data_IF_113756965879
#
_entry.id   IF_113756965879
#
_cell.length_a   1.000
_cell.length_b   1.000
_cell.length_c   1.000
_cell.angle_alpha   90.00
_cell.angle_beta   90.00
_cell.angle_gamma   90.00
#
_symmetry.space_group_name_H-M   'P 1'
#
loop_
_entity.id
_entity.type
_entity.pdbx_description
1 polymer ?
#
# COMPACT_ATOMS: atom_id res chain seq x y z
N UNK A 1 -15.90 9.09 13.66
CA UNK A 1 -16.78 8.10 13.68
C UNK A 1 -16.30 7.24 12.81
N UNK A 2 -16.01 5.94 13.12
CA UNK A 2 -15.30 4.79 12.55
C UNK A 2 -16.80 4.18 11.74
N UNK A 3 -16.83 4.65 10.81
CA UNK A 3 -17.42 3.75 9.14
C UNK A 3 -16.82 2.86 9.04
N UNK A 4 -16.00 1.91 9.24
CA UNK A 4 -15.04 0.79 8.42
C UNK A 4 -16.10 -0.30 8.90
N UNK A 5 -17.20 -0.54 9.29
CA UNK A 5 -18.27 -1.24 9.49
C UNK A 5 -19.65 -1.00 8.95
N UNK A 6 -19.77 -1.02 7.56
CA UNK A 6 -21.03 -0.68 6.85
C UNK A 6 -21.83 -2.02 6.72
N UNK A 7 -22.62 -2.40 7.00
CA UNK A 7 -23.46 -3.61 6.79
C UNK A 7 -23.16 -3.88 5.08
N UNK A 8 -22.83 -4.71 4.80
CA UNK A 8 -22.64 -5.36 3.16
C UNK A 8 -21.23 -4.51 2.24
N UNK A 9 -20.17 -3.85 3.57
CA UNK A 9 -18.69 -3.62 2.66
C UNK A 9 -17.98 -4.76 3.06
N UNK A 10 -17.06 -4.71 2.03
CA UNK A 10 -16.10 -5.71 1.30
C UNK A 10 -15.47 -5.28 2.54
N UNK A 11 -14.52 -6.65 3.13
CA UNK A 11 -13.48 -6.63 4.98
C UNK A 11 -13.06 -5.30 4.42
N UNK A 12 -12.80 -4.64 5.24
CA UNK A 12 -11.74 -3.44 5.48
C UNK A 12 -10.11 -3.93 6.65
N UNK A 13 -9.63 -3.71 5.56
CA UNK A 13 -7.92 -3.56 6.09
C UNK A 13 -8.02 -3.39 7.62
N UNK A 14 -8.95 -2.50 8.02
CA UNK A 14 -8.41 -1.63 9.24
C UNK A 14 -9.03 -2.58 10.55
N UNK A 15 -9.53 -3.86 10.68
CA UNK A 15 -9.83 -4.69 11.61
C UNK A 15 -8.75 -4.81 12.85
N UNK A 16 -7.97 -4.37 13.19
CA UNK A 16 -6.84 -5.01 13.96
C UNK A 16 -7.45 -3.80 15.18
N UNK A 17 -8.55 -3.59 15.39
CA UNK A 17 -9.19 -2.97 16.42
C UNK A 17 -9.95 -4.13 17.15
N UNK A 18 -10.79 -4.77 16.28
CA UNK A 18 -11.62 -6.34 16.90
C UNK A 18 -10.64 -7.12 16.66
N UNK A 19 -9.47 -7.36 15.69
CA UNK A 19 -8.58 -8.40 16.29
C UNK A 19 -7.89 -8.55 17.69
N UNK A 20 -7.68 -7.30 17.77
CA UNK A 20 -7.22 -7.57 18.92
C UNK A 20 -7.57 -7.45 20.63
N UNK A 21 -9.29 -6.99 20.51
CA UNK A 21 -10.06 -7.18 21.02
C UNK A 21 -9.96 -8.54 21.03
N UNK A 22 -9.99 -9.24 20.35
CA UNK A 22 -10.52 -11.06 20.36
C UNK A 22 -9.46 -11.89 20.71
N UNK A 23 -8.23 -11.33 20.87
CA UNK A 23 -6.99 -11.58 21.48
C UNK A 23 -6.40 -11.06 22.81
N UNK A 24 -7.42 -10.33 23.29
CA UNK A 24 -7.16 -10.28 24.78
C UNK A 24 -6.34 -8.70 24.40
N UNK A 25 -5.90 -8.15 23.35
CA UNK A 25 -5.03 -6.92 23.37
C UNK A 25 -5.81 -5.78 23.31
N UNK A 26 -4.88 -4.88 23.61
CA UNK A 26 -5.43 -3.19 23.69
C UNK A 26 -6.43 -2.66 22.07
N UNK A 27 -7.27 -2.33 22.24
CA UNK A 27 -7.70 -1.76 21.07
C UNK A 27 -6.58 -0.70 19.97
N UNK A 28 -6.65 -0.88 19.22
CA UNK A 28 -5.94 -0.01 18.08
C UNK A 28 -6.87 0.65 17.07
N UNK A 29 -6.66 1.88 16.40
CA UNK A 29 -6.60 2.22 15.70
C UNK A 29 -5.73 3.10 14.58
N UNK A 30 -5.98 2.53 12.99
CA UNK A 30 -5.51 3.19 12.21
C UNK A 30 -5.74 5.21 11.73
N UNK A 31 -6.66 5.57 12.53
CA UNK A 31 -6.83 6.52 12.24
C UNK A 31 -6.62 7.55 13.65
N UNK A 32 -6.65 6.71 14.35
CA UNK A 32 -6.65 7.49 15.93
C UNK A 32 -5.43 7.22 16.54
N UNK A 33 -4.32 7.60 16.77
CA UNK A 33 -3.05 6.62 17.21
C UNK A 33 -2.91 6.85 19.09
N UNK A 34 -4.03 7.91 19.29
CA UNK A 34 -4.55 7.76 21.03
C UNK A 34 -4.92 6.93 21.28
N UNK A 35 -5.43 6.03 20.40
CA UNK A 35 -6.26 4.88 21.19
C UNK A 35 -5.62 3.76 21.32
N UNK A 36 -3.98 3.83 20.92
CA UNK A 36 -2.95 2.63 21.63
C UNK A 36 -2.76 2.63 22.93
N UNK A 37 -2.33 1.62 23.32
CA UNK A 37 -1.73 1.03 24.71
C UNK A 37 -1.93 1.95 26.26
N UNK A 38 -3.41 2.05 25.74
CA UNK A 38 -4.09 1.96 27.44
C UNK A 38 -3.99 3.22 27.59
N UNK A 39 -4.23 4.27 27.19
CA UNK A 39 -4.77 5.58 27.14
C UNK A 39 -3.92 6.16 28.74
N UNK A 40 -2.34 6.20 28.65
CA UNK A 40 -1.40 6.99 29.21
C UNK A 40 -1.71 8.48 28.72
N UNK A 41 -2.59 9.40 29.28
CA UNK A 41 -2.86 10.56 29.81
C UNK A 41 -1.99 10.80 29.59
N UNK A 42 -1.39 11.92 28.59
CA UNK A 42 -0.46 13.04 28.62
C UNK A 42 0.86 12.33 28.54
N UNK A 43 0.90 11.44 27.39
CA UNK A 43 2.00 11.25 26.67
C UNK A 43 3.29 12.21 26.04
N UNK A 44 4.60 12.36 25.73
CA UNK A 44 5.13 13.28 25.41
C UNK A 44 4.55 13.78 24.21
N UNK A 45 4.38 13.30 23.33
CA UNK A 45 3.56 13.55 21.77
C UNK A 45 2.40 14.59 22.34
N UNK A 46 1.72 14.29 23.34
CA UNK A 46 0.66 15.70 23.65
C UNK A 46 1.01 16.60 24.35
N UNK A 47 2.25 16.89 24.54
CA UNK A 47 2.57 18.51 24.59
C UNK A 47 3.13 19.24 23.95
N UNK A 48 3.11 20.44 24.13
CA UNK A 48 3.99 21.12 23.08
C UNK A 48 5.62 20.89 23.33
N UNK A 49 6.03 21.19 22.46
CA UNK A 49 7.24 21.09 22.37
C UNK A 49 8.17 22.48 23.53
N UNK A 50 8.89 22.34 24.27
CA UNK A 50 9.63 23.02 24.90
C UNK A 50 10.31 23.98 23.59
N UNK A 51 11.17 23.46 22.41
CA UNK A 51 12.04 24.48 21.72
C UNK A 51 11.33 23.71 20.33
N UNK A 52 11.10 24.66 20.22
CA UNK A 52 10.53 24.93 18.32
C UNK A 52 11.52 24.41 17.42
N UNK A 53 11.00 23.47 16.36
CA UNK A 53 12.24 23.06 15.77
C UNK A 53 11.87 22.90 14.32
N UNK A 54 12.30 23.12 13.16
CA UNK A 54 11.86 23.25 11.62
C UNK A 54 12.50 21.43 11.20
N UNK A 55 11.28 20.61 11.29
CA UNK A 55 10.93 19.17 11.05
C UNK A 55 11.13 19.22 9.59
N UNK A 56 12.01 18.39 8.78
CA UNK A 56 11.54 17.48 7.33
C UNK A 56 11.07 16.20 7.81
N UNK A 57 10.21 15.93 6.87
CA UNK A 57 9.28 14.74 6.79
C UNK A 57 9.55 14.32 5.58
N UNK A 58 10.14 13.43 5.34
CA UNK A 58 10.04 12.68 3.91
C UNK A 58 9.22 11.48 3.46
N UNK A 59 8.21 11.35 2.85
CA UNK A 59 7.31 11.03 2.50
C UNK A 59 5.81 11.48 3.11
N UNK A 60 4.65 11.19 1.89
CA UNK A 60 3.49 11.74 2.71
C UNK A 60 2.66 10.19 2.51
N UNK A 61 3.17 9.23 3.10
CA UNK A 61 2.11 8.05 3.66
C UNK A 61 1.46 8.47 4.85
N UNK A 62 0.97 7.12 5.09
CA UNK A 62 0.30 7.68 6.18
C UNK A 62 1.28 7.60 8.16
N UNK A 63 2.29 7.07 7.44
CA UNK A 63 3.22 7.18 8.52
C UNK A 63 3.73 8.62 8.51
N UNK A 64 4.21 9.17 7.57
CA UNK A 64 4.61 10.75 7.63
C UNK A 64 4.07 11.62 7.79
N UNK A 65 2.39 11.43 7.27
CA UNK A 65 1.49 12.16 7.81
C UNK A 65 0.97 12.39 9.26
N UNK A 66 0.85 11.66 9.85
CA UNK A 66 0.95 11.27 11.49
C UNK A 66 2.20 12.31 11.67
N UNK A 67 3.31 11.73 11.63
CA UNK A 67 4.56 12.23 12.29
C UNK A 67 4.69 13.91 11.54
N UNK A 68 3.82 14.21 10.63
CA UNK A 68 3.44 15.68 10.78
C UNK A 68 2.69 16.60 11.39
N UNK A 69 1.56 15.76 11.22
CA UNK A 69 0.51 16.25 12.21
C UNK A 69 0.96 16.38 13.79
N UNK A 70 1.55 15.57 14.43
CA UNK A 70 1.74 15.29 16.10
C UNK A 70 3.16 16.49 16.02
N UNK A 71 3.89 16.41 15.23
CA UNK A 71 4.92 17.37 14.86
C UNK A 71 4.39 19.05 15.03
N UNK A 72 3.48 19.06 14.07
CA UNK A 72 2.83 20.17 13.89
C UNK A 72 2.11 20.92 15.20
N UNK A 73 1.08 20.00 15.47
CA UNK A 73 0.49 19.83 17.00
C UNK A 73 1.25 20.74 18.28
N UNK A 74 2.33 19.75 18.45
CA UNK A 74 3.77 20.30 19.31
C UNK A 74 3.72 21.79 19.09
N UNK A 75 3.89 22.21 17.92
CA UNK A 75 4.24 23.84 17.68
C UNK A 75 5.26 23.94 16.48
N UNK A 76 5.91 22.25 16.18
CA UNK A 76 7.28 22.42 15.25
C UNK A 76 6.96 23.45 14.15
N UNK A 77 7.46 23.93 13.26
CA UNK A 77 7.43 24.05 11.69
C UNK A 77 7.97 22.71 10.96
N UNK A 78 7.14 22.01 10.25
CA UNK A 78 7.40 21.26 9.17
C UNK A 78 6.77 21.62 8.19
N UNK A 79 8.25 20.29 7.16
CA UNK A 79 7.34 20.41 6.16
C UNK A 79 7.72 19.30 5.38
N UNK A 80 6.86 18.97 4.79
CA UNK A 80 6.32 17.40 4.12
C UNK A 80 7.07 17.35 2.72
N UNK A 81 7.51 16.67 2.29
CA UNK A 81 8.00 15.94 0.58
C UNK A 81 7.68 15.31 0.35
N UNK A 82 7.16 14.64 -0.61
CA UNK A 82 6.79 14.13 -1.40
C UNK A 82 7.03 13.67 -2.66
N UNK A 83 7.49 12.68 -3.20
CA UNK A 83 7.61 12.37 -4.88
C UNK A 83 6.46 12.61 -5.83
N UNK A 84 5.77 11.89 -5.50
CA UNK A 84 4.17 11.96 -5.81
C UNK A 84 3.31 13.48 -6.27
N UNK A 85 2.12 13.37 -7.10
CA UNK A 85 1.56 14.55 -7.09
C UNK A 85 0.63 14.44 -5.73
N UNK A 86 0.34 13.70 -5.35
CA UNK A 86 -0.80 13.32 -4.52
C UNK A 86 -0.38 12.74 -2.71
N UNK A 87 -1.01 13.19 -1.99
CA UNK A 87 -0.92 12.84 -0.80
C UNK A 87 -1.35 10.95 -0.27
N UNK A 88 -1.39 10.35 0.68
CA UNK A 88 -1.58 9.07 1.14
C UNK A 88 -1.08 7.90 0.76
N UNK A 89 0.20 8.19 0.25
CA UNK A 89 1.14 6.89 -0.14
C UNK A 89 0.62 5.97 -1.09
N UNK A 90 0.47 5.01 -0.77
CA UNK A 90 -0.21 3.76 -1.34
C UNK A 90 -1.31 3.46 -0.94
N UNK A 91 -2.06 4.26 -0.25
CA UNK A 91 -3.59 4.52 -0.20
C UNK A 91 -4.33 5.14 -1.20
N UNK A 92 -3.14 5.68 -2.09
CA UNK A 92 -4.25 6.36 -3.21
C UNK A 92 -4.52 5.27 -4.39
N UNK A 93 -3.77 4.44 -4.44
CA UNK A 93 -3.61 2.43 -5.03
C UNK A 93 -4.76 1.89 -4.58
N UNK A 94 -4.44 1.56 -3.00
CA UNK A 94 -5.88 0.61 -2.16
C UNK A 94 -6.69 1.10 -2.11
N UNK A 95 -7.59 2.49 -2.62
CA UNK A 95 -8.68 3.10 -2.37
C UNK A 95 -9.37 2.21 -3.87
N UNK A 96 -8.27 2.38 -5.01
CA UNK A 96 -8.55 1.88 -6.19
C UNK A 96 -9.72 0.68 -6.33
N UNK A 97 -8.75 -0.34 -5.51
CA UNK A 97 -9.15 -1.69 -5.42
C UNK A 97 -10.34 -1.64 -4.23
N UNK A 98 -10.66 -0.84 -3.05
CA UNK A 98 -11.06 -1.05 -2.11
C UNK A 98 -11.96 0.43 -1.74
N UNK A 99 -13.01 0.81 -2.04
CA UNK A 99 -13.96 1.86 -1.53
C UNK A 99 -13.75 2.43 -0.37
N UNK A 100 -13.71 1.23 0.87
CA UNK A 100 -13.45 1.77 2.21
C UNK A 100 -12.10 2.61 2.58
N UNK A 101 -11.21 2.47 1.70
CA UNK A 101 -10.27 3.69 1.90
C UNK A 101 -10.25 5.05 1.50
N UNK A 102 -11.25 5.28 1.14
CA UNK A 102 -11.60 6.33 0.09
C UNK A 102 -12.14 8.10 1.26
N UNK A 103 -12.66 7.39 2.37
CA UNK A 103 -12.70 8.14 3.66
C UNK A 103 -11.46 8.44 4.50
N UNK A 104 -10.42 7.36 4.18
CA UNK A 104 -9.15 7.81 5.20
C UNK A 104 -7.89 8.79 4.19
N UNK A 105 -8.04 8.54 2.75
CA UNK A 105 -7.28 9.04 1.77
C UNK A 105 -8.34 10.84 2.29
N UNK A 106 -8.73 10.83 1.66
CA UNK A 106 -9.97 12.31 2.55
C UNK A 106 -9.76 12.73 3.47
N UNK A 107 -9.33 12.19 4.76
CA UNK A 107 -9.44 12.52 6.07
C UNK A 107 -7.68 13.17 6.05
N UNK A 108 -6.73 12.70 5.50
CA UNK A 108 -5.62 12.73 5.47
C UNK A 108 -5.50 14.60 4.75
N UNK A 109 -5.83 14.28 3.34
CA UNK A 109 -6.13 15.64 3.10
C UNK A 109 -6.53 16.89 3.54
N UNK A 110 -7.63 16.34 4.07
CA UNK A 110 -8.52 17.58 5.34
C UNK A 110 -7.52 17.84 6.18
N UNK A 111 -6.94 17.09 7.30
CA UNK A 111 -6.66 16.83 8.06
C UNK A 111 -5.28 18.08 7.69
N UNK A 112 -4.42 17.76 6.73
CA UNK A 112 -3.29 18.45 6.74
C UNK A 112 -3.67 19.95 6.54
N UNK A 113 -4.47 20.15 5.81
CA UNK A 113 -4.95 22.22 6.12
C UNK A 113 -5.05 22.40 7.12
N UNK A 114 -5.33 21.74 8.53
CA UNK A 114 -5.80 22.46 9.31
C UNK A 114 -4.70 22.63 10.44
N UNK A 115 -3.08 22.18 9.86
CA UNK A 115 -1.83 22.85 10.46
C UNK A 115 -1.23 23.75 9.54
N UNK A 116 -1.89 25.39 9.80
CA UNK A 116 -0.61 26.38 8.87
C UNK A 116 0.29 26.36 9.09
N UNK A 117 1.17 25.38 10.18
CA UNK A 117 2.52 25.44 10.28
C UNK A 117 3.24 24.17 9.75
N UNK A 118 2.38 23.41 8.48
CA UNK A 118 2.91 22.33 7.55
C UNK A 118 3.10 23.12 6.73
N UNK A 119 3.90 22.79 5.80
CA UNK A 119 4.27 23.01 4.25
C UNK A 119 4.83 21.88 3.44
N UNK A 120 3.36 21.74 2.44
CA UNK A 120 3.57 20.20 1.57
C UNK A 120 4.65 20.60 0.66
N UNK A 121 5.52 20.09 0.06
CA UNK A 121 5.87 19.65 -1.04
C UNK A 121 6.03 18.45 -2.38
N UNK A 122 4.79 18.36 -3.19
CA UNK A 122 4.46 17.76 -4.00
C UNK A 122 5.97 17.74 -5.15
N UNK A 123 5.36 16.36 -5.76
CA UNK A 123 6.68 16.06 -6.79
C UNK A 123 7.87 16.67 -6.17
N UNK A 124 8.23 16.16 -5.46
CA UNK A 124 10.07 16.64 -4.70
C UNK A 124 10.40 15.14 -4.44
N UNK A 125 11.34 14.78 -5.20
CA UNK A 125 12.17 13.68 -4.71
C UNK A 125 13.33 13.89 -4.09
N UNK A 126 13.45 13.51 -2.94
CA UNK A 126 14.22 14.18 -1.38
C UNK A 126 15.70 13.37 -1.71
N UNK A 127 16.88 13.97 -1.79
CA UNK A 127 18.17 13.27 -1.61
C UNK A 127 18.69 14.02 -0.72
N UNK A 128 20.10 13.92 -0.14
CA UNK A 128 20.74 14.58 1.03
C UNK A 128 20.91 16.07 0.66
N UNK A 129 20.96 16.83 -1.07
CA UNK A 129 21.35 17.85 -1.54
C UNK A 129 20.22 18.78 -1.15
N UNK A 130 18.83 18.11 -1.48
CA UNK A 130 17.28 18.97 -1.18
C UNK A 130 16.87 18.83 0.09
N UNK A 131 17.66 18.06 1.04
CA UNK A 131 17.81 18.29 2.48
C UNK A 131 18.75 19.70 3.60
N UNK A 132 19.88 19.26 2.74
CA UNK A 132 20.88 20.26 3.06
C UNK A 132 20.46 21.81 2.71
N UNK A 133 20.20 21.73 1.50
CA UNK A 133 19.27 23.34 1.20
C UNK A 133 17.88 24.06 1.65
N UNK A 134 17.13 22.38 2.20
CA UNK A 134 16.03 23.01 3.63
C UNK A 134 16.66 23.40 4.78
N UNK A 135 17.74 22.67 5.27
CA UNK A 135 18.31 22.82 6.26
C UNK A 135 17.87 23.19 7.70
N UNK A 136 16.89 21.66 7.58
CA UNK A 136 16.43 21.35 8.85
C UNK A 136 17.09 21.02 10.00
N UNK A 137 16.02 21.33 11.12
CA UNK A 137 17.11 20.77 12.20
C UNK A 137 16.89 19.06 12.66
N UNK A 138 15.60 18.51 12.15
CA UNK A 138 15.69 16.88 12.32
C UNK A 138 14.76 16.64 11.22
N UNK A 139 15.25 15.59 10.48
CA UNK A 139 14.63 14.63 9.37
C UNK A 139 13.95 13.62 10.11
N UNK A 140 12.22 12.95 9.71
CA UNK A 140 11.49 12.05 9.70
C UNK A 140 11.49 11.15 8.29
N UNK A 141 12.26 10.06 8.16
CA UNK A 141 12.08 9.15 7.13
C UNK A 141 11.06 8.15 6.94
N UNK A 142 10.18 8.50 5.98
CA UNK A 142 8.70 7.59 5.74
C UNK A 142 8.72 7.28 4.28
N UNK A 143 9.67 6.99 3.51
CA UNK A 143 9.49 6.51 2.28
C UNK A 143 8.61 5.49 1.51
N UNK A 144 8.41 4.69 2.33
CA UNK A 144 7.09 3.82 2.52
C UNK A 144 8.27 2.16 2.04
N UNK A 145 7.52 1.66 2.10
CA UNK A 145 8.36 -0.13 1.66
C UNK A 145 8.45 -0.03 -0.16
N UNK A 146 9.72 -1.05 -0.27
CA UNK A 146 9.77 -1.46 -1.43
C UNK A 146 8.88 -2.35 -1.94
N UNK A 147 8.52 -2.71 -3.36
CA UNK A 147 7.83 -3.86 -3.74
C UNK A 147 8.57 -5.13 -3.82
N UNK A 148 8.41 -6.28 -3.15
CA UNK A 148 9.01 -7.26 -3.54
C UNK A 148 9.07 -7.81 -4.69
N UNK A 149 10.35 -7.97 -5.39
CA UNK A 149 10.35 -8.34 -6.87
C UNK A 149 10.26 -9.38 -7.16
N UNK A 150 10.37 -9.82 -8.51
CA UNK A 150 10.08 -11.31 -8.85
C UNK A 150 11.07 -11.36 -9.96
N UNK A 151 11.70 -12.53 -9.81
CA UNK A 151 12.66 -12.85 -11.12
C UNK A 151 12.48 -14.21 -11.84
N UNK A 152 11.48 -14.48 -12.67
CA UNK A 152 11.15 -15.77 -13.44
C UNK A 152 11.19 -15.22 -14.96
N UNK A 153 11.64 -16.27 -15.56
CA UNK A 153 11.52 -16.42 -17.42
C UNK A 153 10.05 -15.65 -17.25
N UNK A 154 10.42 -14.74 -18.44
CA UNK A 154 9.00 -14.26 -18.73
C UNK A 154 8.57 -12.88 -17.89
N UNK A 155 8.47 -12.89 -16.79
CA UNK A 155 8.46 -11.64 -16.04
C UNK A 155 8.15 -9.85 -16.63
N UNK A 156 8.73 -9.56 -17.71
CA UNK A 156 8.87 -8.93 -18.40
C UNK A 156 7.53 -8.81 -19.40
N UNK A 157 6.91 -9.77 -19.67
CA UNK A 157 5.85 -10.34 -20.96
C UNK A 157 4.85 -9.26 -20.86
N UNK A 158 4.66 -8.91 -21.74
CA UNK A 158 3.18 -8.56 -22.20
C UNK A 158 1.81 -8.38 -21.45
N UNK A 159 1.52 -9.94 -21.23
CA UNK A 159 0.64 -10.29 -20.35
C UNK A 159 0.39 -10.37 -19.05
N UNK A 160 1.76 -9.57 -18.21
CA UNK A 160 2.47 -9.34 -17.02
C UNK A 160 1.86 -7.73 -16.47
N UNK A 161 0.74 -7.43 -15.59
CA UNK A 161 0.55 -6.20 -14.73
C UNK A 161 1.35 -6.78 -12.88
N UNK A 162 2.37 -5.54 -13.19
CA UNK A 162 3.15 -5.83 -12.03
C UNK A 162 2.20 -4.52 -10.63
N UNK A 163 2.26 -4.57 -9.65
CA UNK A 163 1.91 -3.60 -8.05
C UNK A 163 2.38 -2.41 -9.19
N UNK A 164 3.93 -2.57 -9.42
CA UNK A 164 4.25 -1.17 -9.67
C UNK A 164 3.99 -0.62 -10.91
N UNK A 165 3.36 -1.30 -12.08
CA UNK A 165 2.46 -0.48 -12.71
C UNK A 165 1.14 0.10 -12.53
N UNK A 166 0.17 -0.32 -11.57
CA UNK A 166 -0.37 0.20 -10.95
C UNK A 166 -0.44 1.23 -10.23
N UNK A 167 0.69 1.10 -9.38
CA UNK A 167 1.11 2.16 -8.91
C UNK A 167 1.27 3.15 -9.52
N UNK A 168 2.13 3.31 -10.77
CA UNK A 168 2.72 4.53 -11.75
C UNK A 168 1.30 4.88 -12.29
N UNK A 169 0.50 4.29 -12.54
CA UNK A 169 -1.19 4.13 -13.55
C UNK A 169 -1.86 4.97 -12.40
N UNK A 170 -2.10 5.03 -11.36
CA UNK A 170 -2.84 5.33 -10.59
C UNK A 170 -2.39 6.79 -9.84
N UNK A 171 -0.28 7.13 -10.19
CA UNK A 171 0.05 8.39 -10.14
C UNK A 171 -0.14 8.99 -11.48
N UNK A 172 -0.71 8.83 -12.65
CA UNK A 172 -0.73 9.43 -14.18
C UNK A 172 0.41 9.08 -14.44
N UNK A 173 1.35 8.38 -14.07
CA UNK A 173 2.62 7.92 -15.08
C UNK A 173 2.09 6.50 -15.73
N UNK A 174 2.78 6.81 -17.45
CA UNK A 174 2.80 5.44 -17.82
C UNK A 174 3.77 4.53 -17.45
N UNK A 175 3.61 3.47 -16.84
CA UNK A 175 4.41 2.33 -16.73
C UNK A 175 5.75 2.03 -17.78
N UNK A 176 6.97 1.95 -17.44
CA UNK A 176 8.28 2.12 -18.34
C UNK A 176 8.37 0.45 -19.06
N UNK A 177 8.51 0.19 -20.40
CA UNK A 177 8.00 -0.65 -21.11
C UNK A 177 6.53 -0.83 -21.53
N UNK A 178 5.98 -0.30 -20.63
CA UNK A 178 4.34 -0.43 -21.59
C UNK A 178 3.66 0.28 -22.85
N UNK A 179 3.02 -0.21 -23.49
CA UNK A 179 2.63 0.03 -24.83
C UNK A 179 0.99 1.00 -24.58
N UNK A 180 0.85 0.87 -26.40
CA UNK A 180 -0.10 2.27 -25.94
C UNK A 180 -1.34 1.95 -25.33
N UNK A 181 -1.64 1.08 -24.70
CA UNK A 181 -3.19 0.97 -24.11
C UNK A 181 -2.57 1.11 -22.79
N UNK A 182 -1.47 1.17 -22.23
CA UNK A 182 -1.09 1.75 -21.06
C UNK A 182 -1.20 3.30 -21.29
N UNK A 183 -0.91 3.87 -22.28
CA UNK A 183 -0.49 5.40 -22.81
C UNK A 183 -2.17 6.14 -22.72
N UNK A 184 -3.18 5.08 -23.10
CA UNK A 184 -4.40 6.18 -23.44
C UNK A 184 -4.90 5.67 -22.00
N UNK A 185 -4.52 4.36 -21.48
CA UNK A 185 -5.27 4.16 -20.32
C UNK A 185 -4.62 5.54 -19.19
N UNK A 186 -3.55 6.16 -19.06
CA UNK A 186 -3.12 7.10 -18.47
C UNK A 186 -3.79 8.49 -18.89
N UNK A 187 -3.93 8.58 -20.11
CA UNK A 187 -4.14 9.63 -20.73
C UNK A 187 -5.56 9.86 -20.14
N UNK A 188 -6.51 8.89 -19.80
CA UNK A 188 -8.05 8.75 -20.03
C UNK A 188 -8.32 9.37 -18.46
N UNK A 189 -7.88 8.51 -17.65
CA UNK A 189 -7.09 8.93 -16.19
C UNK A 189 -7.25 10.45 -16.03
N UNK A 190 -6.24 10.81 -16.67
CA UNK A 190 -5.90 13.00 -16.54
C UNK A 190 -6.61 13.33 -16.75
N UNK A 191 -7.28 12.96 -17.91
CA UNK A 191 -8.33 13.68 -18.80
C UNK A 191 -9.54 14.18 -17.64
N UNK A 192 -10.14 12.66 -16.69
CA UNK A 192 -11.24 12.54 -15.48
C UNK A 192 -10.42 13.01 -14.84
N UNK A 193 -9.57 14.17 -14.46
CA UNK A 193 -9.07 14.27 -13.32
C UNK A 193 -8.31 13.87 -12.13
N UNK A 194 -7.88 12.18 -12.70
CA UNK A 194 -7.57 11.29 -11.59
C UNK A 194 -8.44 10.77 -10.57
N UNK A 195 -10.12 10.37 -10.84
CA UNK A 195 -10.93 10.17 -10.29
C UNK A 195 -10.56 8.77 -10.23
N UNK A 196 -10.64 8.24 -8.58
CA UNK A 196 -10.74 6.92 -8.53
C UNK A 196 -11.62 6.00 -8.88
N UNK A 197 -13.16 6.20 -8.77
CA UNK A 197 -13.74 6.08 -9.77
C UNK A 197 -14.16 5.44 -11.21
N UNK A 198 -13.37 6.40 -11.97
CA UNK A 198 -12.60 6.31 -13.25
C UNK A 198 -11.75 5.04 -13.51
N UNK A 199 -10.89 5.43 -12.63
CA UNK A 199 -9.70 4.02 -12.11
C UNK A 199 -10.32 2.80 -12.15
N UNK A 200 -11.15 3.23 -11.20
CA UNK A 200 -12.27 1.12 -10.50
C UNK A 200 -12.83 1.06 -11.77
N UNK A 201 -13.59 1.51 -12.59
CA UNK A 201 -14.40 1.42 -13.71
C UNK A 201 -13.30 0.84 -14.66
N UNK A 202 -12.02 1.15 -14.97
CA UNK A 202 -11.08 0.79 -15.65
C UNK A 202 -10.80 -0.54 -15.66
N UNK A 203 -10.09 -0.58 -14.12
CA UNK A 203 -9.69 -1.96 -13.33
C UNK A 203 -10.89 -2.96 -14.08
N UNK A 204 -12.20 -2.75 -13.89
CA UNK A 204 -13.09 -3.79 -14.13
C UNK A 204 -13.59 -3.86 -15.30
N UNK A 205 -12.84 -3.11 -16.49
CA UNK A 205 -13.07 -3.34 -17.31
C UNK A 205 -12.35 -5.09 -18.55
N UNK A 206 -13.13 -5.78 -18.86
CA UNK A 206 -12.69 -7.44 -18.91
C UNK A 206 -12.07 -7.69 -19.96
N UNK A 207 -12.41 -7.25 -20.78
CA UNK A 207 -12.06 -6.67 -22.56
C UNK A 207 -12.21 -5.88 -23.37
N UNK A 208 -11.94 -5.84 -24.56
CA UNK A 208 -11.92 -4.10 -25.33
C UNK A 208 -10.06 -3.45 -25.52
N UNK A 209 -10.48 -2.66 -26.09
CA UNK A 209 -9.03 -2.35 -26.77
C UNK A 209 -8.28 -1.44 -25.43
N UNK A 210 -8.95 -1.25 -24.37
CA UNK A 210 -8.52 -0.74 -23.31
C UNK A 210 -8.25 -1.13 -22.00
N UNK A 211 -8.81 -2.75 -22.01
CA UNK A 211 -8.56 -3.76 -21.19
C UNK A 211 -7.18 -3.98 -20.76
N UNK A 212 -6.86 -3.31 -19.46
CA UNK A 212 -5.86 -3.27 -18.95
C UNK A 212 -4.95 -5.05 -18.21
N UNK A 213 -6.34 -5.89 -17.68
CA UNK A 213 -6.20 -7.03 -17.15
C UNK A 213 -7.50 -7.75 -17.86
N UNK A 214 -7.18 -8.68 -18.50
CA UNK A 214 -7.95 -9.45 -19.27
C UNK A 214 -9.09 -10.55 -18.29
N UNK A 215 -9.78 -11.61 -18.75
CA UNK A 215 -10.77 -12.50 -18.18
C UNK A 215 -10.57 -13.22 -17.34
N UNK A 216 -9.31 -14.68 -17.49
CA UNK A 216 -8.40 -15.18 -16.72
C UNK A 216 -7.45 -14.64 -16.26
N UNK A 217 -7.04 -14.45 -15.28
CA UNK A 217 -6.20 -13.77 -14.20
C UNK A 217 -5.21 -14.99 -13.31
N UNK A 218 -3.98 -14.94 -13.47
CA UNK A 218 -3.24 -15.30 -12.45
C UNK A 218 -2.63 -14.37 -11.36
N UNK A 219 -3.11 -14.62 -10.21
CA UNK A 219 -2.67 -13.34 -9.17
C UNK A 219 -1.52 -14.48 -8.20
N UNK A 220 -0.06 -13.60 -8.24
CA UNK A 220 0.92 -13.96 -7.80
C UNK A 220 1.21 -13.43 -6.21
N UNK A 221 0.99 -14.11 -5.18
CA UNK A 221 0.86 -13.63 -4.19
C UNK A 221 -0.40 -13.88 -3.42
N UNK A 222 -0.28 -14.86 -2.27
CA UNK A 222 -1.58 -14.89 -1.95
C UNK A 222 -1.91 -14.07 -0.08
N UNK A 223 -1.51 -13.36 -0.17
CA UNK A 223 -1.07 -12.96 1.53
C UNK A 223 -2.23 -11.64 0.93
N UNK A 224 -2.47 -10.91 2.12
CA UNK A 224 -3.45 -9.97 2.15
C UNK A 224 -3.78 -8.94 1.05
N UNK A 225 -2.66 -8.31 0.19
CA UNK A 225 -3.14 -7.52 -0.90
C UNK A 225 -3.39 -8.51 -2.20
N UNK A 226 -2.78 -9.84 -2.54
CA UNK A 226 -3.25 -10.43 -3.30
C UNK A 226 -4.93 -10.77 -3.54
N UNK A 227 -5.55 -11.10 -2.15
CA UNK A 227 -6.63 -11.85 -2.03
C UNK A 227 -7.65 -10.57 -1.88
N UNK A 228 -7.29 -9.08 -1.71
CA UNK A 228 -7.69 -8.21 -1.83
C UNK A 228 -7.87 -7.41 -3.02
N UNK A 229 -7.01 -7.66 -3.99
CA UNK A 229 -7.19 -7.71 -5.97
C UNK A 229 -7.86 -9.07 -6.12
N UNK A 230 -8.12 -9.87 -5.78
CA UNK A 230 -8.72 -11.42 -6.37
C UNK A 230 -10.22 -11.02 -6.09
N UNK A 231 -9.93 -10.48 -4.99
CA UNK A 231 -11.79 -10.01 -4.30
C UNK A 231 -12.55 -8.73 -5.25
N UNK A 232 -11.68 -7.57 -5.23
CA UNK A 232 -11.95 -6.51 -6.65
C UNK A 232 -12.31 -7.01 -7.75
N UNK A 233 -11.14 -8.00 -8.34
CA UNK A 233 -11.63 -8.55 -9.45
C UNK A 233 -12.52 -9.30 -9.79
N UNK A 234 -13.22 -10.46 -9.04
CA UNK A 234 -13.19 -11.88 -8.91
C UNK A 234 -14.42 -11.75 -10.42
N UNK A 235 -15.27 -10.69 -9.96
CA UNK A 235 -16.65 -10.41 -10.74
C UNK A 235 -16.63 -10.56 -12.25
N UNK A 236 -17.12 -11.72 -12.90
CA UNK A 236 -17.22 -11.88 -14.18
C UNK A 236 -15.47 -12.47 -15.08
N UNK A 237 -14.66 -12.40 -14.13
CA UNK A 237 -13.32 -13.01 -14.00
C UNK A 237 -12.90 -14.57 -13.75
N UNK A 238 -12.36 -15.39 -14.24
CA UNK A 238 -11.64 -16.58 -14.06
C UNK A 238 -10.37 -16.54 -13.00
N UNK A 239 -10.15 -16.47 -11.92
CA UNK A 239 -9.10 -16.20 -11.17
C UNK A 239 -8.12 -16.96 -10.40
N UNK A 240 -7.22 -17.14 -10.40
CA UNK A 240 -6.14 -17.95 -9.83
C UNK A 240 -5.01 -17.31 -8.74
N UNK A 241 -5.52 -18.00 -7.86
CA UNK A 241 -4.37 -17.03 -6.87
C UNK A 241 -3.36 -18.07 -5.98
N UNK A 242 -2.39 -18.01 -6.64
CA UNK A 242 -0.96 -18.81 -5.78
C UNK A 242 -0.16 -18.30 -5.12
N UNK A 243 0.74 -18.85 -4.63
CA UNK A 243 1.41 -18.52 -3.45
C UNK A 243 2.48 -20.00 -3.36
N UNK A 244 3.32 -19.85 -2.50
CA UNK A 244 4.63 -20.76 -2.37
C UNK A 244 3.82 -21.56 -0.44
N UNK A 245 3.80 -20.38 -0.42
CA UNK A 245 3.37 -20.32 1.78
C UNK A 245 1.88 -21.64 1.42
N UNK A 246 2.07 -22.45 2.82
CA UNK A 246 1.21 -23.55 2.53
C UNK A 246 -0.21 -23.04 3.56
N UNK A 247 -0.54 -21.66 3.64
CA UNK A 247 -1.76 -21.16 4.06
C UNK A 247 -2.22 -19.21 3.50
N UNK A 248 -2.80 -19.50 2.81
CA UNK A 248 -2.99 -18.25 2.31
C UNK A 248 -3.89 -17.04 3.38
N UNK A 249 -3.62 -15.56 2.91
CA UNK A 249 -3.78 -15.08 3.82
C UNK A 249 -3.14 -14.42 4.92
N UNK A 250 -1.83 -14.51 4.49
CA UNK A 250 -0.73 -13.83 5.54
C UNK A 250 -0.93 -12.33 5.55
N UNK A 251 -0.94 -11.62 6.68
CA UNK A 251 -1.42 -10.58 6.76
C UNK A 251 -3.01 -9.65 7.01
N UNK A 252 -3.45 -10.97 6.52
CA UNK A 252 -5.06 -10.80 7.11
C UNK A 252 -5.36 -10.74 8.47
N UNK A 253 -6.12 -9.93 9.35
CA UNK A 253 -6.91 -10.16 10.45
C UNK A 253 -7.36 -11.68 10.87
N UNK A 254 -7.43 -11.53 11.84
CA UNK A 254 -7.81 -13.28 12.39
C UNK A 254 -9.54 -13.40 12.05
N UNK A 255 -10.32 -12.09 12.37
CA UNK A 255 -11.56 -12.45 12.17
C UNK A 255 -11.82 -12.52 10.66
N UNK A 256 -11.10 -11.55 9.99
CA UNK A 256 -11.67 -11.05 8.29
C UNK A 256 -11.04 -12.67 7.73
N UNK A 257 -9.60 -13.12 8.35
CA UNK A 257 -8.87 -14.03 6.80
C UNK A 257 -10.02 -15.03 6.77
N UNK A 258 -10.58 -16.33 7.26
CA UNK A 258 -11.82 -16.99 7.16
C UNK A 258 -12.90 -16.63 5.98
N UNK A 259 -13.63 -15.83 6.69
CA UNK A 259 -14.50 -14.93 5.69
C UNK A 259 -13.93 -14.93 4.12
N UNK A 260 -13.12 -14.30 4.37
CA UNK A 260 -12.50 -13.45 2.91
C UNK A 260 -12.03 -15.12 2.03
N UNK A 261 -11.27 -15.91 2.79
CA UNK A 261 -11.25 -17.06 2.14
C UNK A 261 -12.40 -18.05 1.66
N UNK A 262 -13.32 -17.74 2.28
CA UNK A 262 -14.53 -18.33 1.98
C UNK A 262 -15.55 -17.60 0.80
N UNK A 263 -15.39 -16.30 0.82
CA UNK A 263 -16.17 -15.57 -0.06
C UNK A 263 -15.51 -15.84 -1.29
N UNK A 264 -14.30 -15.82 -1.50
CA UNK A 264 -13.66 -15.60 -3.15
C UNK A 264 -13.73 -17.70 -3.41
N UNK A 265 -13.94 -18.14 -2.32
CA UNK A 265 -14.22 -19.74 -2.68
C UNK A 265 -15.67 -19.85 -3.55
N UNK A 266 -16.68 -19.35 -2.92
CA UNK A 266 -17.54 -18.52 -3.15
C UNK A 266 -18.44 -18.48 -4.23
N UNK A 267 -17.35 -17.74 -4.56
CA UNK A 267 -17.14 -16.33 -5.74
C UNK A 267 -16.28 -17.67 -7.27
N UNK A 268 -16.02 -18.57 -6.76
CA UNK A 268 -15.31 -19.24 -7.76
C UNK A 268 -13.32 -19.33 -8.46
N UNK A 269 -13.06 -18.22 -7.27
CA UNK A 269 -11.74 -18.06 -7.48
C UNK A 269 -10.41 -19.31 -6.85
N UNK A 270 -10.16 -19.56 -7.77
CA UNK A 270 -9.33 -21.10 -7.51
C UNK A 270 -8.19 -20.40 -6.76
N UNK A 271 -8.09 -21.02 -5.11
CA UNK A 271 -7.07 -21.10 -4.49
C UNK A 271 -5.79 -21.78 -4.56
N UNK A 272 -4.72 -21.81 -4.97
CA UNK A 272 -4.05 -22.48 -4.82
C UNK A 272 -2.24 -22.33 -3.92
N UNK A 273 -2.63 -22.55 -2.42
CA UNK A 273 -1.30 -22.85 -1.81
C UNK A 273 -0.04 -23.78 -2.02
N UNK A 274 0.82 -23.54 -1.87
CA UNK A 274 2.27 -24.93 -1.88
C UNK A 274 2.55 -24.50 -3.72
N UNK A 275 2.17 -23.35 -3.97
CA UNK A 275 2.70 -22.85 -5.36
C UNK A 275 2.93 -21.82 -5.71
N UNK A 276 4.54 -22.01 -6.33
CA UNK A 276 5.20 -20.90 -7.18
C UNK A 276 5.06 -20.56 -8.55
N UNK A 277 5.12 -19.04 -9.18
CA UNK A 277 5.57 -19.13 -10.29
C UNK A 277 6.88 -19.38 -10.51
N UNK A 278 7.16 -20.00 -12.19
CA UNK A 278 8.35 -20.44 -12.35
C UNK A 278 8.58 -20.11 -13.66
N UNK A 279 7.51 -19.34 -14.35
CA UNK A 279 7.42 -18.78 -15.78
C UNK A 279 6.43 -18.29 -16.56
N UNK A 280 6.27 -16.85 -16.80
CA UNK A 280 5.28 -16.48 -17.73
C UNK A 280 5.49 -17.01 -18.93
N UNK A 281 4.43 -17.47 -19.48
CA UNK A 281 4.21 -18.20 -21.15
C UNK A 281 3.67 -16.58 -22.09
N UNK A 282 3.35 -16.97 -23.48
CA UNK A 282 2.23 -16.34 -24.12
C UNK A 282 0.69 -16.68 -23.59
N UNK A 283 1.21 -17.80 -23.65
CA UNK A 283 -0.13 -18.74 -23.15
C UNK A 283 -0.96 -18.73 -21.77
N UNK A 284 0.46 -18.24 -20.79
CA UNK A 284 -0.17 -18.55 -19.01
C UNK A 284 0.99 -18.03 -18.34
N UNK A 285 0.69 -18.89 -17.12
CA UNK A 285 1.47 -19.30 -15.85
C UNK A 285 1.97 -20.29 -16.10
N UNK A 286 3.56 -20.74 -16.15
CA UNK A 286 3.76 -22.26 -15.52
C UNK A 286 4.25 -22.13 -14.15
N UNK A 287 3.44 -23.13 -13.02
CA UNK A 287 3.51 -23.32 -11.69
C UNK A 287 4.17 -24.61 -11.45
N UNK A 288 4.68 -24.12 -10.49
CA UNK A 288 5.23 -25.82 -9.33
C UNK A 288 4.76 -25.64 -7.96
N UNK A 289 3.69 -27.09 -7.43
CA UNK A 289 3.93 -27.36 -6.54
C UNK A 289 5.06 -27.68 -5.82
N UNK A 290 5.07 -26.79 -4.48
CA UNK A 290 6.62 -26.96 -3.90
C UNK A 290 7.03 -27.91 -3.07
N UNK A 291 5.75 -28.88 -2.61
CA UNK A 291 5.92 -30.05 -1.85
C UNK A 291 5.82 -31.27 -2.47
N UNK A 292 5.36 -31.52 -3.72
CA UNK A 292 5.30 -32.57 -4.83
C UNK A 292 6.27 -32.37 -5.98
N UNK A 293 6.57 -31.21 -6.20
CA UNK A 293 7.19 -31.02 -7.47
C UNK A 293 6.83 -30.64 -8.86
N UNK A 294 5.53 -30.71 -8.55
CA UNK A 294 4.85 -30.98 -9.79
C UNK A 294 4.48 -29.76 -10.73
N UNK A 295 4.36 -29.58 -11.96
CA UNK A 295 4.32 -28.74 -12.75
C UNK A 295 3.35 -28.42 -13.62
N UNK A 296 2.80 -27.67 -13.87
CA UNK A 296 1.38 -27.43 -14.45
C UNK A 296 1.35 -25.81 -15.22
N UNK A 297 0.45 -25.84 -16.45
CA UNK A 297 0.70 -24.61 -17.11
C UNK A 297 -0.80 -24.24 -16.85
N UNK A 298 -1.56 -22.62 -16.08
CA UNK A 298 -2.19 -22.37 -15.88
C UNK A 298 -2.74 -21.76 -17.23
N UNK A 299 -3.41 -21.72 -17.94
CA UNK A 299 -3.62 -20.65 -19.17
C UNK A 299 -4.09 -19.57 -18.73
N UNK A 300 -3.83 -18.48 -18.91
CA UNK A 300 -4.79 -17.19 -18.40
C UNK A 300 -4.05 -15.79 -19.28
N UNK A 301 -4.95 -14.87 -19.52
CA UNK A 301 -5.22 -13.44 -20.01
C UNK A 301 -3.66 -12.75 -19.74
N UNK A 302 -3.44 -12.91 -18.17
CA UNK A 302 -3.15 -11.91 -17.32
C UNK A 302 -2.41 -12.29 -16.59
N UNK A 303 -0.93 -11.92 -15.88
CA UNK A 303 -0.25 -12.69 -14.65
C UNK A 303 0.18 -11.24 -13.87
N UNK A 304 -0.83 -11.52 -13.15
CA UNK A 304 -0.59 -10.24 -11.95
C UNK A 304 0.35 -10.32 -10.62
N UNK A 305 1.26 -9.49 -10.34
CA UNK A 305 2.09 -10.22 -8.91
C UNK A 305 1.53 -8.79 -8.11
N UNK A 306 1.46 -9.46 -7.00
CA UNK A 306 0.71 -8.99 -5.59
C UNK A 306 1.63 -9.16 -4.61
N UNK A 307 3.17 -9.24 -4.57
CA UNK A 307 3.39 -10.05 -3.14
C UNK A 307 3.80 -9.21 -2.05
N UNK A 308 3.49 -8.24 -1.97
CA UNK A 308 3.78 -7.12 -0.93
C UNK A 308 5.15 -6.31 -0.90
N UNK A 309 5.66 -6.02 0.52
CA UNK A 309 6.02 -4.94 0.77
C UNK A 309 7.36 -5.28 1.47
N UNK A 310 8.67 -5.04 1.20
CA UNK A 310 10.09 -5.21 1.91
C UNK A 310 10.86 -4.05 2.50
N UNK A 311 11.69 -4.05 3.06
CA UNK A 311 12.28 -2.98 3.81
C UNK A 311 12.82 -2.38 2.83
N UNK A 312 12.75 -0.85 2.69
CA UNK A 312 13.31 0.51 2.07
C UNK A 312 14.22 1.40 2.86
N UNK A 313 15.35 1.28 3.16
CA UNK A 313 16.27 1.85 4.08
C UNK A 313 16.95 2.89 3.15
N UNK A 314 17.38 2.63 1.79
CA UNK A 314 18.62 3.35 0.88
C UNK A 314 18.55 4.64 0.90
N UNK A 315 17.27 5.32 1.60
CA UNK A 315 17.67 6.81 1.47
C UNK A 315 17.64 7.23 2.68
N UNK A 316 17.28 6.47 3.80
CA UNK A 316 17.39 6.65 5.36
C UNK A 316 19.03 6.57 5.64
N UNK A 317 19.85 5.21 5.23
CA UNK A 317 20.89 4.86 5.25
C UNK A 317 22.15 6.48 4.87
N UNK A 318 21.80 6.90 3.79
CA UNK A 318 22.39 8.40 3.34
C UNK A 318 21.87 9.35 4.25
N UNK A 319 21.04 9.59 4.57
CA UNK A 319 20.69 10.63 5.33
C UNK A 319 21.18 10.66 6.94
N UNK A 320 21.23 9.59 7.32
CA UNK A 320 21.76 9.14 8.82
C UNK A 320 23.20 9.54 9.24
N UNK A 321 23.80 9.43 7.84
CA UNK A 321 25.38 10.12 7.89
C UNK A 321 24.85 11.55 8.18
N UNK A 322 24.49 12.51 7.79
CA UNK A 322 24.34 13.67 8.16
C UNK A 322 23.52 14.49 9.25
N UNK A 323 22.17 13.72 9.42
CA UNK A 323 22.07 13.60 10.43
C UNK A 323 21.53 12.52 11.15
N UNK A 324 22.53 12.78 12.66
CA UNK A 324 22.30 11.12 13.32
C UNK A 324 21.25 10.74 13.89
N UNK A 325 20.46 11.14 14.05
CA UNK A 325 19.36 11.81 15.31
C UNK A 325 18.11 11.41 14.92
N UNK A 326 18.23 10.99 13.01
CA UNK A 326 17.10 10.83 12.43
C UNK A 326 15.70 9.50 12.09
N UNK A 327 14.71 10.06 12.11
CA UNK A 327 13.77 8.58 12.37
C UNK A 327 13.64 7.96 11.21
N UNK A 328 13.94 6.66 10.61
CA UNK A 328 12.85 5.95 10.17
C UNK A 328 11.60 5.40 10.74
N UNK A 329 10.41 5.49 9.95
CA UNK A 329 9.10 5.15 10.31
C UNK A 329 8.33 4.25 9.16
N UNK A 330 7.23 4.02 9.06
CA UNK A 330 6.38 3.01 8.23
C UNK A 330 6.68 1.89 7.72
N UNK A 331 6.73 1.17 6.64
CA UNK A 331 6.30 0.61 5.85
C UNK A 331 8.07 0.14 5.89
N UNK A 332 9.10 1.40 5.33
CA UNK A 332 10.39 1.24 5.75
C UNK A 332 10.90 0.14 6.39
N UNK A 333 10.47 0.21 8.04
CA UNK A 333 10.87 -0.58 9.01
C UNK A 333 10.79 -2.12 8.70
N UNK A 334 9.81 -2.31 7.94
CA UNK A 334 8.97 -3.98 7.86
C UNK A 334 10.27 -4.85 7.91
N UNK A 335 10.60 -6.08 9.24
CA UNK A 335 11.33 -6.81 8.95
C UNK A 335 10.92 -8.09 7.73
N UNK A 336 12.02 -8.73 7.31
CA UNK A 336 11.55 -9.55 6.40
C UNK A 336 10.34 -10.50 6.91
N UNK A 337 9.79 -10.89 5.53
CA UNK A 337 8.54 -11.89 5.91
C UNK A 337 7.47 -11.65 7.03
N UNK A 338 7.46 -9.86 7.27
CA UNK A 338 6.36 -9.42 7.90
C UNK A 338 5.98 -8.51 6.82
N UNK A 339 4.05 -8.43 7.60
CA UNK A 339 3.45 -7.42 6.77
C UNK A 339 3.10 -6.55 7.77
N UNK A 340 3.67 -5.01 7.20
CA UNK A 340 3.16 -3.63 7.76
C UNK A 340 2.00 -3.67 7.60
N UNK A 341 1.18 -2.55 7.87
CA UNK A 341 -0.33 -2.05 7.72
C UNK A 341 -0.01 -0.80 8.22
N UNK A 342 -0.98 0.00 7.57
CA UNK A 342 -1.53 1.69 7.98
C UNK A 342 -1.45 1.72 9.48
N UNK A 343 -1.98 0.88 10.13
CA UNK A 343 -1.94 0.53 11.28
C UNK A 343 -0.06 1.30 12.42
N UNK A 344 0.88 0.24 11.83
CA UNK A 344 2.04 0.35 12.12
C UNK A 344 2.91 1.34 11.58
N UNK A 345 2.51 2.01 10.37
CA UNK A 345 2.73 3.20 9.78
C UNK A 345 2.56 4.26 10.43
N UNK A 346 1.01 4.42 10.54
CA UNK A 346 0.18 5.48 11.88
C UNK A 346 1.44 5.57 13.06
N UNK A 347 1.14 4.37 13.84
CA UNK A 347 2.05 4.31 14.81
C UNK A 347 3.23 4.81 15.02
N UNK A 348 4.32 4.92 13.92
CA UNK A 348 5.55 4.82 14.41
C UNK A 348 6.11 6.26 13.66
N UNK A 349 4.59 7.12 12.93
CA UNK A 349 4.68 8.61 12.97
C UNK A 349 3.97 9.18 13.88
N UNK A 350 3.21 8.59 15.29
CA UNK A 350 2.62 9.13 16.08
C UNK A 350 3.97 9.23 17.02
N UNK A 351 4.83 8.27 16.91
CA UNK A 351 5.85 8.10 18.07
C UNK A 351 7.51 8.83 18.03
N UNK A 352 7.16 9.47 16.13
CA UNK A 352 8.20 9.52 15.97
C UNK A 352 8.83 11.20 16.57
#
# INVERSE_FOLDING_TARGET
>A
QCNLHLPGSRHSPASRCLDNIFIGKPCQCSVNANVWEGVEVGLPQDKPATEKQHIAVVGAGPGGLEAARVAAERGHKVTVLEKSDKLAGLLTMAQVLNANIEPLVSYWNEEMKLHPNIEIKLNTKVDVDTLRALNPDQVIVSPGGGIIPIDVPGIDGKNVVKSEDIKAMCNGIVPEGKGMIWKAAVAAIKAQGGTVGFMRMGLNMKSGPTAIVGKRVVVVGGGFAGLEVAEAMCDGREIWVIDPAKKLGNGIGIIDKNPTINLLKKKGVHLMPLTELIEVTKKGAKVKNVETGEEQLIECDTVLTSLGVEQNTDLYDEIVKVWPHDKLIGDATTPDGKVYRTLEAVKGGYQA
#
